data_IF_954338605031
#
_entry.id   IF_954338605031
#
_cell.length_a   1.000
_cell.length_b   1.000
_cell.length_c   1.000
_cell.angle_alpha   90.00
_cell.angle_beta   90.00
_cell.angle_gamma   90.00
#
_symmetry.space_group_name_H-M   'P 1'
#
loop_
_entity.id
_entity.type
_entity.pdbx_description
1 polymer ?
#
# COMPACT_ATOMS: atom_id res chain seq x y z
N UNK A 1 5.49 -4.71 -3.93
CA UNK A 1 4.88 -5.31 -3.60
C UNK A 1 3.45 -5.03 -2.61
N UNK A 2 3.49 -4.34 -1.64
CA UNK A 2 2.59 -3.75 -0.58
C UNK A 2 1.04 -3.01 -0.93
N UNK A 3 1.48 -1.89 -1.99
CA UNK A 3 1.26 -0.63 -2.66
C UNK A 3 0.48 -0.83 -4.03
N UNK A 4 0.70 -1.62 -5.06
CA UNK A 4 0.06 -1.90 -5.86
C UNK A 4 -1.70 -1.79 -6.29
N UNK A 5 -2.37 -1.26 -6.42
CA UNK A 5 -3.59 -1.38 -6.82
C UNK A 5 -4.08 -1.71 -8.53
N UNK A 6 -3.98 -2.83 -9.02
CA UNK A 6 -4.30 -3.00 -10.08
C UNK A 6 -5.25 -4.42 -10.81
N UNK A 7 -5.15 -4.73 -11.97
CA UNK A 7 -5.40 -6.36 -12.05
C UNK A 7 -4.28 -6.62 -13.43
N UNK A 8 -3.64 -7.47 -12.70
CA UNK A 8 -2.42 -7.79 -13.81
C UNK A 8 -2.64 -9.09 -14.23
N UNK A 9 -2.11 -9.15 -15.80
CA UNK A 9 -1.74 -10.59 -16.51
C UNK A 9 -0.70 -11.08 -16.76
N UNK A 10 -0.23 -11.74 -16.67
CA UNK A 10 1.42 -12.75 -16.06
C UNK A 10 1.06 -14.35 -17.31
N UNK A 11 2.12 -14.48 -17.89
CA UNK A 11 2.82 -15.46 -18.23
C UNK A 11 3.92 -15.88 -17.53
N UNK A 12 3.69 -17.49 -16.53
CA UNK A 12 4.45 -17.78 -15.80
C UNK A 12 4.70 -19.07 -15.98
N UNK A 13 5.80 -20.07 -15.25
CA UNK A 13 5.96 -21.13 -15.21
C UNK A 13 4.68 -21.75 -14.86
N UNK A 14 4.60 -23.06 -15.09
CA UNK A 14 3.57 -24.20 -14.21
C UNK A 14 3.73 -24.09 -12.50
N UNK A 15 4.93 -24.02 -12.49
CA UNK A 15 4.84 -24.22 -10.65
C UNK A 15 4.11 -22.41 -9.73
N UNK A 16 4.06 -22.15 -10.43
CA UNK A 16 3.35 -20.78 -10.03
C UNK A 16 1.60 -20.77 -10.43
N UNK A 17 1.65 -21.93 -10.99
CA UNK A 17 -0.12 -21.68 -11.38
C UNK A 17 -0.84 -22.50 -9.66
N UNK A 18 -1.90 -21.97 -9.78
CA UNK A 18 -2.21 -22.75 -8.46
C UNK A 18 -3.17 -23.45 -8.61
N UNK A 19 -3.91 -24.22 -7.94
CA UNK A 19 -4.95 -25.44 -8.73
C UNK A 19 -6.32 -24.46 -8.86
N UNK A 20 -6.32 -23.96 -8.25
CA UNK A 20 -7.93 -23.08 -8.99
C UNK A 20 -7.56 -22.59 -10.14
N UNK A 21 -6.51 -21.73 -10.72
CA UNK A 21 -6.06 -21.30 -12.17
C UNK A 21 -6.30 -22.87 -12.95
N UNK A 22 -5.67 -23.85 -12.45
CA UNK A 22 -5.22 -24.99 -13.50
C UNK A 22 -6.95 -25.54 -13.92
N UNK A 23 -8.06 -25.72 -12.46
CA UNK A 23 -8.86 -25.82 -12.99
C UNK A 23 -9.62 -25.09 -13.79
N UNK A 24 -9.50 -23.47 -13.70
CA UNK A 24 -10.44 -22.72 -14.39
C UNK A 24 -9.19 -23.14 -16.37
N UNK A 25 -8.25 -23.06 -16.47
CA UNK A 25 -7.58 -23.90 -17.58
C UNK A 25 -8.36 -24.88 -18.26
N UNK A 26 -8.52 -26.28 -17.58
CA UNK A 26 -8.70 -27.39 -17.76
C UNK A 26 -10.49 -27.18 -18.43
N UNK A 27 -11.33 -26.49 -17.70
CA UNK A 27 -12.72 -26.54 -18.10
C UNK A 27 -12.45 -25.67 -19.07
N UNK A 28 -11.99 -24.87 -19.68
CA UNK A 28 -11.60 -24.41 -20.80
C UNK A 28 -11.48 -24.60 -21.67
N UNK A 29 -10.88 -26.16 -21.82
CA UNK A 29 -10.16 -27.23 -22.61
C UNK A 29 -8.80 -26.62 -22.97
N UNK A 30 -7.92 -24.99 -22.88
CA UNK A 30 -6.71 -25.12 -23.18
C UNK A 30 -5.45 -25.38 -22.99
N UNK A 31 -4.10 -25.42 -23.32
CA UNK A 31 -3.51 -26.44 -23.11
C UNK A 31 -1.97 -25.76 -23.40
N UNK A 32 -0.85 -25.44 -21.92
CA UNK A 32 -0.01 -24.52 -21.90
C UNK A 32 1.39 -25.49 -21.84
N UNK A 33 2.26 -25.05 -22.85
CA UNK A 33 3.21 -25.95 -22.75
C UNK A 33 4.28 -24.67 -23.33
N UNK A 34 5.87 -25.33 -22.55
CA UNK A 34 7.11 -24.32 -22.22
C UNK A 34 6.94 -23.51 -21.02
N UNK A 35 7.81 -22.68 -20.82
CA UNK A 35 8.46 -21.91 -19.84
C UNK A 35 7.65 -20.45 -20.13
N UNK A 36 7.15 -20.07 -19.16
CA UNK A 36 6.43 -18.33 -19.05
C UNK A 36 5.44 -18.22 -20.14
N UNK A 37 4.63 -18.90 -19.85
CA UNK A 37 3.71 -19.37 -20.99
C UNK A 37 2.12 -19.93 -20.43
N UNK A 38 1.71 -19.78 -19.31
CA UNK A 38 0.72 -19.81 -18.43
C UNK A 38 0.27 -19.18 -17.75
N UNK A 39 -0.71 -18.56 -18.57
CA UNK A 39 -1.23 -17.36 -18.24
C UNK A 39 -2.04 -17.21 -16.56
N UNK A 40 -1.42 -16.03 -15.86
CA UNK A 40 -1.77 -15.79 -14.89
C UNK A 40 -2.72 -14.36 -14.31
N UNK A 41 -3.56 -14.62 -13.64
CA UNK A 41 -4.58 -13.58 -13.48
C UNK A 41 -4.63 -13.16 -12.18
N UNK A 42 -4.28 -12.28 -11.87
CA UNK A 42 -4.22 -11.55 -10.07
C UNK A 42 -5.35 -10.55 -9.53
N UNK A 43 -5.70 -9.90 -9.13
CA UNK A 43 -5.86 -8.58 -8.51
C UNK A 43 -4.91 -7.88 -7.30
N UNK A 44 -4.47 -7.31 -7.49
CA UNK A 44 -3.85 -6.51 -6.54
C UNK A 44 -4.59 -5.68 -5.78
N UNK A 45 -4.51 -5.44 -4.67
CA UNK A 45 -4.68 -4.13 -3.66
C UNK A 45 -3.83 -3.94 -2.90
N UNK A 46 -3.69 -2.66 -2.30
CA UNK A 46 -2.73 -2.30 -1.37
C UNK A 46 -3.14 -3.41 -0.50
N UNK A 47 -1.97 -4.02 0.47
CA UNK A 47 -1.99 -4.26 1.63
C UNK A 47 -2.36 -5.81 1.61
N UNK A 48 -3.07 -5.80 0.58
CA UNK A 48 -3.41 -7.90 0.48
C UNK A 48 -2.79 -8.54 -0.21
N UNK A 49 -2.57 -9.59 0.06
CA UNK A 49 -1.90 -10.52 -1.17
C UNK A 49 -2.59 -10.83 -2.83
N UNK A 50 -1.84 -10.79 -3.65
CA UNK A 50 -1.83 -10.88 -4.85
C UNK A 50 -3.33 -12.13 -4.96
N UNK A 51 -4.50 -11.77 -5.48
CA UNK A 51 -5.81 -13.01 -5.49
C UNK A 51 -6.36 -13.15 -6.87
N UNK A 52 -7.33 -13.96 -6.56
CA UNK A 52 -7.91 -14.39 -7.61
C UNK A 52 -8.82 -13.33 -8.56
N UNK A 53 -8.85 -13.52 -9.62
CA UNK A 53 -10.29 -11.91 -10.02
C UNK A 53 -11.14 -12.25 -9.59
N UNK A 54 -12.33 -11.55 -9.42
CA UNK A 54 -13.94 -11.02 -8.99
C UNK A 54 -14.28 -11.56 -10.67
N UNK A 55 -15.45 -11.86 -10.48
CA UNK A 55 -16.48 -11.98 -11.75
C UNK A 55 -16.70 -10.03 -12.63
N UNK A 56 -16.56 -9.37 -11.29
CA UNK A 56 -16.45 -7.83 -12.58
C UNK A 56 -15.15 -7.04 -12.76
N UNK A 57 -14.25 -7.91 -11.94
CA UNK A 57 -12.85 -7.81 -11.91
C UNK A 57 -12.53 -8.09 -13.56
N UNK A 58 -12.54 -10.13 -13.65
CA UNK A 58 -12.86 -10.63 -14.87
C UNK A 58 -13.17 -9.84 -16.40
N UNK A 59 -14.54 -9.72 -16.20
CA UNK A 59 -15.12 -8.70 -17.25
C UNK A 59 -14.72 -7.82 -17.44
N UNK A 60 -13.86 -7.05 -16.37
CA UNK A 60 -13.18 -5.78 -17.02
C UNK A 60 -11.78 -5.91 -17.22
N UNK A 61 -10.96 -6.68 -17.44
CA UNK A 61 -10.10 -6.62 -17.46
C UNK A 61 -9.97 -7.86 -19.32
N UNK A 62 -10.78 -8.64 -19.34
CA UNK A 62 -11.14 -8.97 -20.63
C UNK A 62 -11.64 -8.07 -21.30
N UNK A 63 -12.28 -6.36 -21.56
CA UNK A 63 -12.41 -5.49 -21.91
C UNK A 63 -11.30 -4.77 -22.33
N UNK A 64 -10.13 -4.80 -21.01
CA UNK A 64 -9.20 -3.88 -21.71
C UNK A 64 -7.96 -4.73 -21.84
N UNK A 65 -7.97 -5.85 -22.20
CA UNK A 65 -6.83 -6.99 -22.88
C UNK A 65 -7.63 -7.00 -24.37
N UNK A 66 -9.26 -7.02 -24.79
CA UNK A 66 -9.23 -6.46 -26.22
C UNK A 66 -8.90 -5.15 -26.63
N UNK A 67 -8.39 -4.03 -25.61
CA UNK A 67 -8.29 -2.68 -26.00
C UNK A 67 -7.00 -2.44 -26.30
N UNK A 68 -5.95 -3.62 -25.77
CA UNK A 68 -4.87 -3.40 -25.39
C UNK A 68 -4.26 -4.11 -26.83
N UNK A 69 -4.46 -5.42 -26.86
CA UNK A 69 -4.58 -5.84 -28.32
C UNK A 69 -4.74 -5.05 -29.02
N UNK A 70 -5.87 -4.48 -29.58
CA UNK A 70 -6.19 -3.33 -30.60
C UNK A 70 -5.33 -2.19 -30.50
N UNK A 71 -4.78 -1.62 -29.69
CA UNK A 71 -4.22 -0.80 -29.78
C UNK A 71 -2.53 -1.49 -30.07
N UNK A 72 -1.93 -2.21 -29.68
CA UNK A 72 -0.98 -3.34 -29.95
C UNK A 72 -0.85 -3.30 -31.52
N UNK A 73 -1.85 -3.97 -32.19
CA UNK A 73 -2.19 -3.86 -33.37
C UNK A 73 -1.95 -2.62 -34.49
N UNK A 74 -2.60 -1.57 -34.17
CA UNK A 74 -2.30 -0.45 -34.84
C UNK A 74 -1.25 0.28 -34.41
N UNK A 75 -0.26 0.17 -33.62
CA UNK A 75 1.17 0.24 -33.17
C UNK A 75 2.24 -0.28 -34.25
N UNK A 76 1.79 -1.39 -34.49
CA UNK A 76 2.56 -2.10 -35.58
C UNK A 76 2.76 -1.54 -36.94
N UNK A 77 1.72 -0.85 -37.45
CA UNK A 77 1.32 0.30 -38.74
C UNK A 77 1.66 1.54 -38.33
N UNK A 78 1.37 2.18 -37.41
CA UNK A 78 1.85 3.39 -36.67
C UNK A 78 2.74 3.22 -35.98
N UNK A 79 3.69 3.39 -35.96
CA UNK A 79 4.77 3.64 -34.74
C UNK A 79 4.67 4.87 -33.67
N UNK A 80 3.82 5.80 -34.38
CA UNK A 80 4.20 7.02 -33.64
C UNK A 80 2.55 7.27 -33.19
N UNK A 81 1.88 6.11 -32.88
CA UNK A 81 0.27 5.71 -32.62
C UNK A 81 0.25 6.44 -30.97
N UNK A 82 1.43 6.31 -30.04
CA UNK A 82 1.39 6.32 -29.11
C UNK A 82 2.80 7.58 -28.55
N UNK A 83 2.97 8.96 -29.56
CA UNK A 83 3.37 9.90 -29.67
C UNK A 83 2.66 10.87 -28.74
N UNK A 84 2.50 11.38 -27.96
CA UNK A 84 1.16 12.61 -27.52
C UNK A 84 1.69 13.39 -28.25
N UNK A 85 0.97 14.49 -28.81
CA UNK A 85 0.74 15.93 -29.01
C UNK A 85 1.92 16.55 -28.13
N UNK A 86 1.72 16.66 -26.87
CA UNK A 86 2.25 17.40 -25.82
C UNK A 86 2.58 16.36 -24.61
N UNK A 87 3.56 17.08 -23.85
CA UNK A 87 4.23 16.11 -22.11
C UNK A 87 2.99 16.08 -21.73
N UNK A 88 2.88 14.97 -21.04
CA UNK A 88 2.10 14.55 -19.86
C UNK A 88 0.74 13.89 -20.24
N UNK A 89 0.44 13.69 -21.80
CA UNK A 89 -0.77 13.62 -22.08
C UNK A 89 -0.32 11.56 -22.84
N UNK A 90 -1.88 10.99 -22.33
CA UNK A 90 -1.63 9.92 -22.69
C UNK A 90 -2.71 9.17 -23.48
N UNK A 91 -2.64 8.20 -24.52
CA UNK A 91 -3.83 8.06 -25.21
C UNK A 91 -4.31 7.59 -24.11
N UNK A 92 -5.97 7.48 -24.32
CA UNK A 92 -7.00 6.44 -23.40
C UNK A 92 -7.86 6.38 -24.46
N UNK A 93 -8.28 4.62 -24.60
CA UNK A 93 -9.55 4.45 -25.05
C UNK A 93 -10.85 4.38 -24.27
N UNK A 94 -11.56 4.96 -25.01
CA UNK A 94 -12.94 5.51 -24.02
C UNK A 94 -14.38 4.75 -24.75
N UNK A 95 -15.02 3.84 -24.22
CA UNK A 95 -16.09 3.48 -24.42
C UNK A 95 -17.30 4.48 -24.40
N UNK A 96 -17.93 4.54 -25.59
CA UNK A 96 -18.86 5.76 -25.74
C UNK A 96 -20.33 4.46 -26.70
N UNK A 97 -21.85 4.93 -25.98
CA UNK A 97 -22.56 3.85 -26.29
C UNK A 97 -23.72 4.95 -27.57
N UNK A 98 -23.44 4.29 -28.39
CA UNK A 98 -23.90 5.02 -29.31
C UNK A 98 -24.84 4.02 -30.35
N UNK A 99 -26.44 4.44 -30.67
CA UNK A 99 -27.49 3.17 -31.24
C UNK A 99 -27.17 2.23 -30.29
N UNK A 100 -27.07 2.34 -29.42
CA UNK A 100 -27.12 1.18 -28.15
C UNK A 100 -26.10 -0.17 -28.18
N UNK A 101 -25.16 0.38 -29.11
CA UNK A 101 -23.65 -0.66 -29.27
C UNK A 101 -22.52 0.29 -28.49
N UNK A 102 -21.70 -0.50 -28.06
CA UNK A 102 -20.44 0.68 -27.64
C UNK A 102 -19.48 0.66 -28.76
N UNK A 103 -19.28 1.71 -29.09
CA UNK A 103 -18.03 2.01 -30.10
C UNK A 103 -16.97 2.86 -28.97
N UNK A 104 -15.79 2.88 -29.47
CA UNK A 104 -14.51 3.24 -28.36
C UNK A 104 -13.93 4.17 -29.70
N UNK A 105 -13.65 5.35 -28.41
CA UNK A 105 -12.33 6.44 -29.02
C UNK A 105 -11.26 7.01 -28.17
N UNK A 106 -10.61 7.31 -29.44
CA UNK A 106 -9.08 7.61 -28.92
C UNK A 106 -9.71 9.02 -28.51
N UNK A 107 -8.48 9.47 -26.91
CA UNK A 107 -8.73 10.58 -26.38
C UNK A 107 -7.17 10.66 -25.83
N UNK A 108 -6.59 11.65 -25.97
CA UNK A 108 -5.41 12.42 -25.34
C UNK A 108 -6.09 12.88 -24.03
N UNK A 109 -5.39 12.79 -22.76
CA UNK A 109 -5.94 13.07 -21.40
C UNK A 109 -4.37 13.44 -20.39
N UNK A 110 -4.32 14.12 -19.57
CA UNK A 110 -3.53 14.60 -18.53
C UNK A 110 -4.10 13.19 -17.89
N UNK A 111 -3.44 12.73 -16.76
CA UNK A 111 -3.15 12.26 -15.55
C UNK A 111 -3.80 12.89 -14.51
N UNK A 112 -4.94 12.47 -14.23
CA UNK A 112 -6.00 13.10 -12.94
C UNK A 112 -4.26 13.59 -11.30
N UNK A 113 -4.69 14.85 -11.11
CA UNK A 113 -3.84 15.39 -10.17
C UNK A 113 -3.83 14.32 -9.07
N UNK A 114 -2.36 13.83 -8.31
CA UNK A 114 -2.32 13.02 -7.45
C UNK A 114 -3.19 13.81 -6.10
N UNK A 115 -4.48 12.77 -5.51
CA UNK A 115 -4.97 13.47 -4.68
C UNK A 115 -3.66 13.64 -3.21
N UNK A 116 -3.46 14.48 -2.56
CA UNK A 116 -2.96 14.22 -1.14
C UNK A 116 -4.14 14.23 -0.39
N UNK A 117 -3.59 12.62 0.31
CA UNK A 117 -4.87 12.06 1.13
C UNK A 117 -5.08 13.14 2.61
N UNK A 118 -5.89 13.48 2.78
CA UNK A 118 -5.98 14.60 4.07
C UNK A 118 -5.80 13.48 4.94
N UNK A 119 -5.10 13.68 5.70
CA UNK A 119 -4.52 12.13 6.79
C UNK A 119 -5.75 12.24 8.36
N UNK A 120 -6.30 12.87 8.32
CA UNK A 120 -7.12 13.02 9.46
C UNK A 120 -8.25 14.22 9.52
N UNK A 121 -9.74 14.50 9.50
CA UNK A 121 -10.63 15.30 9.67
C UNK A 121 -10.92 14.92 11.10
N UNK A 122 -10.62 14.05 11.61
CA UNK A 122 -11.02 13.78 12.83
C UNK A 122 -10.63 14.92 14.31
N UNK A 123 -11.34 15.40 14.86
CA UNK A 123 -11.12 16.17 16.13
C UNK A 123 -9.86 15.89 17.13
N UNK A 124 -8.68 16.48 16.95
CA UNK A 124 -7.76 16.25 18.45
C UNK A 124 -8.23 16.01 19.56
N UNK A 125 -7.90 15.33 20.64
CA UNK A 125 -8.43 15.36 21.39
C UNK A 125 -7.84 16.10 22.66
N UNK A 126 -8.07 17.17 22.63
CA UNK A 126 -7.57 17.89 23.81
C UNK A 126 -7.36 17.70 25.43
N UNK A 127 -8.42 17.03 25.29
CA UNK A 127 -8.70 16.45 27.23
C UNK A 127 -7.81 15.77 27.41
N UNK A 128 -7.15 14.61 26.51
CA UNK A 128 -6.32 13.84 26.42
C UNK A 128 -4.71 14.48 26.60
N UNK A 129 -4.55 15.21 25.77
CA UNK A 129 -3.49 15.88 25.41
C UNK A 129 -3.25 17.13 26.75
N UNK A 130 -4.24 17.43 27.43
CA UNK A 130 -3.65 18.00 28.70
C UNK A 130 -3.54 17.27 29.85
N UNK A 131 -4.12 16.31 29.92
CA UNK A 131 -4.04 14.70 30.52
C UNK A 131 -2.63 14.32 30.47
N UNK A 132 -2.15 14.09 29.44
CA UNK A 132 -0.63 13.56 28.96
C UNK A 132 0.57 15.31 29.38
N UNK A 133 -0.20 16.08 29.36
CA UNK A 133 0.59 17.56 29.48
C UNK A 133 1.15 17.21 31.51
N UNK A 134 0.02 16.80 32.18
CA UNK A 134 -0.17 16.75 33.16
C UNK A 134 0.69 15.94 33.79
N UNK A 135 0.99 15.00 33.02
CA UNK A 135 1.46 13.67 34.09
C UNK A 135 2.63 13.03 33.38
N UNK A 136 3.05 13.52 32.33
CA UNK A 136 4.67 13.03 31.43
C UNK A 136 5.51 13.80 32.18
N UNK A 137 6.61 13.36 31.76
CA UNK A 137 7.53 14.53 32.32
C UNK A 137 8.47 14.51 30.99
N UNK A 138 8.99 15.50 30.94
CA UNK A 138 10.15 15.88 29.92
C UNK A 138 10.95 15.27 29.82
N UNK A 139 12.04 14.58 28.95
CA UNK A 139 13.12 13.63 28.88
C UNK A 139 14.02 14.33 27.66
N UNK A 140 15.36 13.74 27.66
CA UNK A 140 16.18 13.58 26.67
C UNK A 140 16.25 12.97 25.73
N UNK A 141 15.12 11.89 25.78
CA UNK A 141 14.93 10.98 24.87
C UNK A 141 14.34 11.30 23.37
N UNK A 142 15.09 10.22 22.43
CA UNK A 142 14.60 10.54 21.23
C UNK A 142 13.97 9.26 20.74
N UNK A 143 13.33 9.69 20.21
CA UNK A 143 12.07 7.81 19.27
C UNK A 143 12.40 8.17 17.68
N UNK A 144 12.36 6.92 17.58
CA UNK A 144 12.45 6.67 16.00
C UNK A 144 10.43 5.75 15.69
N UNK A 145 10.28 6.47 14.54
CA UNK A 145 8.61 6.02 14.50
C UNK A 145 8.14 5.56 13.31
N UNK A 146 8.29 4.43 12.72
CA UNK A 146 7.74 4.52 11.63
C UNK A 146 6.42 2.99 10.65
N UNK A 147 5.92 3.21 10.23
CA UNK A 147 4.71 2.36 9.73
C UNK A 147 5.26 1.12 8.84
N UNK A 148 4.72 0.00 8.50
CA UNK A 148 5.50 -0.70 7.47
C UNK A 148 4.71 -1.93 7.30
N UNK A 149 4.56 -2.27 6.18
CA UNK A 149 3.72 -3.41 6.08
C UNK A 149 5.16 -5.01 6.40
N UNK A 150 4.26 -6.04 7.60
CA UNK A 150 5.11 -6.99 7.62
C UNK A 150 5.31 -7.93 6.51
N UNK A 151 6.49 -8.87 6.33
CA UNK A 151 6.46 -9.28 5.31
C UNK A 151 5.82 -10.53 5.30
N UNK A 152 5.41 -11.41 5.98
CA UNK A 152 4.19 -12.61 6.25
C UNK A 152 2.85 -12.00 6.37
N UNK A 153 2.39 -12.37 5.03
CA UNK A 153 0.07 -12.26 4.94
C UNK A 153 -0.25 -13.07 6.51
N UNK A 154 -1.12 -12.49 6.84
CA UNK A 154 -2.27 -13.25 7.70
C UNK A 154 -3.44 -13.86 7.16
N UNK A 155 -3.26 -14.68 7.40
CA UNK A 155 -4.83 -15.43 6.54
C UNK A 155 -5.84 -16.14 7.03
N UNK A 156 -6.84 -14.68 7.33
CA UNK A 156 -8.06 -14.60 7.95
C UNK A 156 -9.03 -14.01 6.80
N UNK A 157 -10.10 -14.65 6.78
CA UNK A 157 -10.96 -14.71 5.31
C UNK A 157 -10.25 -15.24 4.39
N UNK A 158 -11.20 -14.70 3.35
CA UNK A 158 -10.94 -15.34 1.83
C UNK A 158 -10.07 -14.81 1.49
N UNK A 159 -9.28 -13.75 1.49
CA UNK A 159 -8.14 -12.54 1.11
C UNK A 159 -7.05 -12.31 2.09
N UNK A 160 -6.08 -13.42 2.05
CA UNK A 160 -4.61 -12.95 2.62
C UNK A 160 -4.68 -11.68 2.81
N UNK A 161 -4.04 -11.01 3.59
CA UNK A 161 -3.90 -9.46 3.49
C UNK A 161 -1.92 -9.63 4.25
N UNK A 162 -1.21 -8.43 4.32
CA UNK A 162 -0.45 -8.27 5.00
C UNK A 162 -0.42 -7.33 6.08
N UNK A 163 -0.14 -7.77 7.33
CA UNK A 163 -0.79 -6.82 8.46
C UNK A 163 0.03 -5.69 8.43
N UNK A 164 -0.11 -4.48 8.51
CA UNK A 164 0.46 -2.72 8.84
C UNK A 164 0.86 -2.69 10.06
N UNK A 165 2.07 -2.54 10.43
CA UNK A 165 2.51 -2.06 11.91
C UNK A 165 3.52 -0.87 11.86
N UNK A 166 3.04 -0.72 13.13
CA UNK A 166 3.27 0.25 13.91
C UNK A 166 4.80 -0.11 15.12
N UNK A 167 5.98 0.85 14.78
CA UNK A 167 7.06 0.39 15.52
C UNK A 167 7.30 1.76 16.55
N UNK A 168 7.85 1.93 17.62
CA UNK A 168 8.22 2.77 18.24
C UNK A 168 9.45 2.60 19.18
N UNK A 169 10.50 3.25 18.80
CA UNK A 169 12.05 2.63 19.49
C UNK A 169 12.67 3.99 19.87
N UNK A 170 13.15 3.27 21.12
CA UNK A 170 14.23 4.37 21.89
C UNK A 170 15.81 4.54 21.36
N UNK A 171 16.01 5.57 20.14
CA UNK A 171 16.87 6.20 19.70
C UNK A 171 18.19 5.61 19.90
N UNK A 172 18.47 5.59 21.60
CA UNK A 172 20.10 5.66 21.89
C UNK A 172 20.16 4.08 22.61
N UNK A 173 19.31 3.30 23.20
CA UNK A 173 18.81 2.06 23.70
C UNK A 173 18.60 0.42 22.34
N UNK A 174 17.98 1.37 21.44
CA UNK A 174 17.85 0.41 20.01
C UNK A 174 16.29 -0.49 20.70
N UNK A 175 15.97 -0.05 22.39
CA UNK A 175 14.69 -0.68 22.98
C UNK A 175 13.30 -0.47 22.37
N UNK A 176 12.45 -1.78 21.87
CA UNK A 176 11.21 -1.51 21.39
C UNK A 176 10.59 -0.75 22.34
N UNK A 177 9.77 0.44 22.32
CA UNK A 177 9.04 0.82 23.13
C UNK A 177 7.34 0.30 22.96
N UNK A 178 6.79 -0.07 22.39
CA UNK A 178 5.46 -0.08 21.55
C UNK A 178 5.56 -0.87 19.94
N UNK A 179 4.79 -1.61 19.95
CA UNK A 179 4.65 -2.65 18.94
C UNK A 179 3.17 -2.68 18.46
N UNK A 180 2.68 -2.54 17.18
CA UNK A 180 1.19 -3.11 17.08
C UNK A 180 1.05 -3.21 15.77
N UNK A 181 0.21 -4.51 15.59
CA UNK A 181 0.26 -4.73 14.11
C UNK A 181 -1.51 -4.80 14.30
N UNK A 182 -2.29 -3.88 12.56
CA UNK A 182 -3.55 -3.40 12.55
C UNK A 182 -3.66 -4.10 10.95
N UNK A 183 -4.84 -4.10 10.20
CA UNK A 183 -5.23 -3.94 8.90
C UNK A 183 -4.97 -2.97 8.56
N UNK A 184 -5.12 -2.90 7.13
CA UNK A 184 -4.68 -1.80 6.86
C UNK A 184 -5.70 -0.62 6.53
N UNK A 185 -7.34 -1.41 6.43
CA UNK A 185 -8.63 -0.63 6.98
C UNK A 185 -8.69 -0.06 8.46
N UNK A 186 -8.37 0.90 8.76
CA UNK A 186 -9.00 2.19 10.10
C UNK A 186 -7.30 1.89 11.06
N UNK A 187 -6.19 1.75 10.49
CA UNK A 187 -4.80 1.41 11.13
C UNK A 187 -4.94 3.01 11.60
N UNK A 188 -5.05 4.04 11.04
CA UNK A 188 -5.06 5.20 11.58
C UNK A 188 -4.83 5.44 12.95
N UNK A 189 -6.42 4.75 13.31
CA UNK A 189 -6.70 5.31 14.80
C UNK A 189 -6.30 3.70 15.91
N UNK A 190 -5.83 2.98 15.65
CA UNK A 190 -5.16 2.18 15.99
C UNK A 190 -3.73 3.10 16.60
N UNK A 191 -3.21 3.16 15.41
CA UNK A 191 -1.80 3.11 15.52
C UNK A 191 -1.35 4.79 16.25
N UNK A 192 -2.39 5.70 15.77
CA UNK A 192 -2.75 7.36 16.97
C UNK A 192 -3.08 6.69 18.19
N UNK A 193 -3.87 5.86 18.57
CA UNK A 193 -4.13 5.21 19.98
C UNK A 193 -3.10 4.87 20.54
N UNK A 194 -1.89 3.79 19.50
CA UNK A 194 -0.84 3.50 20.56
C UNK A 194 0.04 4.36 20.61
N UNK A 195 0.29 5.61 19.92
CA UNK A 195 1.73 6.32 20.08
C UNK A 195 1.15 6.71 21.64
N UNK A 196 -0.14 7.41 21.39
CA UNK A 196 -0.72 8.37 22.70
C UNK A 196 -0.65 7.29 24.00
N UNK A 197 -0.89 6.50 23.92
CA UNK A 197 -1.23 5.05 24.87
C UNK A 197 0.32 5.19 25.39
N UNK A 198 1.50 4.83 24.71
CA UNK A 198 2.59 4.73 24.92
C UNK A 198 3.69 6.02 25.46
N UNK A 199 3.11 7.04 25.35
CA UNK A 199 3.37 8.40 26.17
C UNK A 199 3.01 8.45 27.84
N UNK A 200 1.69 7.91 27.60
CA UNK A 200 1.05 7.63 29.14
C UNK A 200 1.51 6.89 29.34
N UNK A 201 1.68 5.51 28.94
CA UNK A 201 2.16 4.37 29.89
C UNK A 201 3.44 4.52 30.95
N UNK A 202 4.57 5.49 29.38
CA UNK A 202 5.72 5.90 30.07
C UNK A 202 6.01 6.88 30.94
N UNK A 203 4.69 7.73 30.58
CA UNK A 203 4.53 8.96 31.46
C UNK A 203 6.15 9.91 31.24
N UNK A 204 6.59 10.09 30.13
CA UNK A 204 7.15 10.47 29.11
C UNK A 204 6.67 11.54 27.56
N UNK A 205 7.32 12.25 28.29
CA UNK A 205 7.54 13.19 27.12
C UNK A 205 8.88 13.24 26.02
N UNK A 206 9.08 12.72 25.10
CA UNK A 206 10.66 12.71 24.23
C UNK A 206 10.59 14.02 23.94
N UNK A 207 12.17 14.33 23.90
CA UNK A 207 12.60 15.86 23.56
C UNK A 207 12.63 15.73 21.66
N UNK A 208 12.38 14.29 21.50
CA UNK A 208 12.02 14.48 19.43
C UNK A 208 11.82 13.55 19.53
N UNK A 209 11.21 13.52 18.24
CA UNK A 209 10.49 12.13 17.26
C UNK A 209 10.83 12.03 15.76
N UNK A 210 11.89 10.89 15.25
CA UNK A 210 12.45 10.89 14.20
C UNK A 210 11.20 10.31 13.15
N UNK A 211 11.11 11.01 12.41
CA UNK A 211 10.15 9.85 11.33
C UNK A 211 10.56 9.71 9.96
N UNK A 212 10.47 8.62 9.08
CA UNK A 212 10.83 9.07 7.58
C UNK A 212 9.42 9.10 6.71
N UNK A 213 8.45 8.88 6.95
CA UNK A 213 7.15 9.45 6.12
C UNK A 213 6.59 10.71 6.12
N UNK A 214 5.94 11.12 5.16
CA UNK A 214 4.82 12.04 5.38
C UNK A 214 3.71 11.42 5.88
N UNK A 215 3.54 10.34 5.70
CA UNK A 215 1.78 9.71 6.74
C UNK A 215 2.12 9.34 7.96
N UNK A 216 3.48 9.23 8.35
CA UNK A 216 3.35 9.27 10.12
C UNK A 216 3.58 10.92 10.23
N UNK A 217 4.25 11.88 9.93
CA UNK A 217 4.30 12.49 10.10
C UNK A 217 2.63 13.62 10.28
N UNK A 218 2.12 13.41 9.13
CA UNK A 218 0.54 13.80 9.43
C UNK A 218 -0.34 13.36 10.29
N UNK A 219 0.00 12.00 10.78
CA UNK A 219 -0.99 11.36 11.76
C UNK A 219 -0.23 11.71 12.71
N UNK A 220 0.84 12.04 13.26
CA UNK A 220 0.81 12.58 14.77
C UNK A 220 1.62 13.72 15.58
N UNK A 221 2.04 15.24 13.92
CA UNK A 221 2.24 16.44 14.23
C UNK A 221 0.55 16.77 14.80
N UNK A 222 -0.44 16.81 14.54
CA UNK A 222 -1.30 17.39 15.18
C UNK A 222 -1.22 17.07 17.27
N UNK A 223 -0.75 16.10 16.97
CA UNK A 223 -0.40 15.64 18.84
C UNK A 223 0.99 16.28 19.34
N UNK A 224 2.16 16.23 18.68
CA UNK A 224 3.14 16.39 19.01
C UNK A 224 3.29 17.55 19.49
N UNK A 225 2.78 18.87 17.82
CA UNK A 225 2.35 20.03 18.53
C UNK A 225 2.00 20.81 19.39
N UNK A 226 1.27 20.11 19.93
CA UNK A 226 0.40 20.53 21.12
C UNK A 226 1.18 20.33 22.58
N UNK A 227 2.03 18.92 22.35
CA UNK A 227 2.71 18.12 23.30
C UNK A 227 4.06 19.14 23.32
N UNK A 228 4.32 20.06 22.61
CA UNK A 228 5.89 20.49 22.22
C UNK A 228 6.92 19.84 22.23
N UNK A 229 6.22 18.19 21.43
CA UNK A 229 7.21 17.31 21.23
C UNK A 229 7.72 17.96 20.11
N UNK A 230 9.07 18.04 19.69
CA UNK A 230 10.42 18.30 18.18
C UNK A 230 9.41 17.14 17.40
N UNK A 231 9.37 17.16 16.16
CA UNK A 231 8.90 15.94 14.85
C UNK A 231 10.36 16.62 13.85
N UNK A 232 11.25 15.27 13.71
CA UNK A 232 11.97 15.51 12.52
C UNK A 232 11.96 14.69 11.61
N UNK A 233 11.70 15.19 10.33
CA UNK A 233 11.63 13.84 9.15
C UNK A 233 13.41 13.61 8.95
N UNK A 234 14.02 12.40 8.71
CA UNK A 234 15.04 12.05 8.79
C UNK A 234 14.86 10.89 7.19
N UNK A 235 16.13 10.41 6.75
CA UNK A 235 16.43 10.03 5.59
C UNK A 235 16.43 8.14 6.05
N UNK A 236 17.08 8.11 7.28
CA UNK A 236 16.99 6.74 7.87
C UNK A 236 16.35 6.50 9.64
N UNK A 237 15.87 5.47 9.83
CA UNK A 237 15.49 5.26 11.07
C UNK A 237 16.52 4.09 11.14
N UNK A 238 17.30 4.12 12.28
CA UNK A 238 18.60 2.73 11.91
C UNK A 238 17.69 1.77 12.79
N UNK A 239 17.42 1.78 14.15
CA UNK A 239 16.99 0.62 14.88
C UNK A 239 15.90 0.47 14.61
N UNK A 240 15.12 0.88 14.05
CA UNK A 240 13.87 0.59 13.01
C UNK A 240 13.91 -0.06 11.78
N UNK A 241 15.07 0.27 10.90
CA UNK A 241 15.30 -0.60 9.77
C UNK A 241 16.38 -2.21 10.23
N UNK A 242 17.38 -2.06 11.70
CA UNK A 242 17.47 -3.04 11.79
C UNK A 242 16.93 -4.04 12.52
N UNK A 243 15.89 -3.49 13.57
CA UNK A 243 14.37 -4.46 13.99
C UNK A 243 13.82 -5.03 12.69
N UNK A 244 13.71 -4.44 11.61
CA UNK A 244 12.95 -4.77 10.68
C UNK A 244 13.73 -5.81 9.66
N UNK A 245 14.92 -5.55 9.59
CA UNK A 245 15.89 -6.79 9.18
C UNK A 245 15.53 -8.26 9.91
N UNK A 246 16.07 -7.86 11.17
CA UNK A 246 15.76 -9.33 11.87
C UNK A 246 14.52 -10.03 11.94
N UNK A 247 13.09 -8.65 12.02
CA UNK A 247 11.55 -9.68 11.69
C UNK A 247 11.84 -10.31 10.20
N UNK A 248 12.32 -9.77 9.31
CA UNK A 248 11.89 -10.61 7.97
C UNK A 248 12.74 -11.74 8.18
N UNK A 249 14.18 -11.58 8.63
CA UNK A 249 15.48 -13.19 8.80
C UNK A 249 14.09 -13.98 9.62
N UNK A 250 13.44 -13.81 10.83
CA UNK A 250 12.64 -14.54 11.50
C UNK A 250 11.51 -15.18 10.56
N UNK A 251 10.66 -14.07 10.33
CA UNK A 251 9.93 -14.57 10.07
C UNK A 251 9.93 -15.02 8.40
N UNK A 252 10.73 -15.29 7.93
CA UNK A 252 10.71 -15.67 6.68
C UNK A 252 11.71 -17.60 6.99
N UNK A 253 12.12 -17.77 7.76
CA UNK A 253 12.01 -19.67 8.59
C UNK A 253 10.64 -20.07 8.09
N UNK A 254 11.40 -21.41 6.89
CA UNK A 254 10.10 -22.32 6.59
C UNK A 254 9.95 -23.16 8.36
#
# INVERSE_FOLDING_TARGET
MFIQDCLMVSFEDRRFIEEDDRQIINELGFKFRGRNSWPLFRSYKPGYFPWFLSRDEALYMASALQQAKEVCLRLKENKKLLSPPKKNLYLIRLPETRDGMIVWKDEWREPAPLKKVKYSDEPVDEVRIQRIRNTAKPTSMIWEIDFFYTPTPIAEGERPYFPYAIMLIDRDSGFILDMHLAREAGYKKEFLEKFLSCIEKMSILPLEILVRKEEVVNLIEPYTSRLNIKLSVVKRLENIDNARREMVKHLKRP
#
